data_IF_834711199395
#
_entry.id   IF_834711199395
#
_cell.length_a   1.000
_cell.length_b   1.000
_cell.length_c   1.000
_cell.angle_alpha   90.00
_cell.angle_beta   90.00
_cell.angle_gamma   90.00
#
_symmetry.space_group_name_H-M   'P 1'
#
loop_
_entity.id
_entity.type
_entity.pdbx_description
1 polymer ?
#
# COMPACT_ATOMS: atom_id res chain seq x y z
N UNK A 1 -11.23 41.29 -7.39
CA UNK A 1 -11.54 39.91 -7.06
C UNK A 1 -11.31 38.79 -7.79
N UNK A 2 -10.63 38.01 -7.47
CA UNK A 2 -10.42 37.12 -8.51
C UNK A 2 -10.76 35.87 -7.62
N UNK A 3 -12.33 34.76 -7.71
CA UNK A 3 -11.72 33.71 -7.19
C UNK A 3 -10.84 32.66 -7.60
N UNK A 4 -9.91 32.25 -7.07
CA UNK A 4 -9.10 31.46 -7.49
C UNK A 4 -9.83 30.01 -7.29
N UNK A 5 -10.64 29.25 -8.23
CA UNK A 5 -11.15 28.05 -8.17
C UNK A 5 -10.45 26.99 -7.60
N UNK A 6 -10.68 26.55 -6.90
CA UNK A 6 -10.39 24.65 -6.57
C UNK A 6 -10.25 24.08 -7.31
N UNK A 7 -9.24 23.72 -7.87
CA UNK A 7 -8.68 22.83 -8.56
C UNK A 7 -8.93 21.61 -8.20
N UNK A 8 -9.52 20.57 -8.01
CA UNK A 8 -9.55 19.37 -8.20
C UNK A 8 -8.60 18.62 -9.29
N UNK A 9 -7.64 18.07 -8.56
CA UNK A 9 -6.86 17.90 -8.98
C UNK A 9 -7.37 15.87 -9.63
N UNK A 10 -7.42 15.93 -10.84
CA UNK A 10 -7.99 14.60 -11.51
C UNK A 10 -6.55 14.09 -11.57
N UNK A 11 -6.37 12.64 -10.96
CA UNK A 11 -5.55 11.74 -10.42
C UNK A 11 -5.72 10.83 -11.87
N UNK A 12 -6.00 11.11 -13.37
CA UNK A 12 -6.01 10.73 -13.96
C UNK A 12 -4.35 9.82 -15.20
N UNK A 13 -3.81 9.33 -14.48
CA UNK A 13 -2.07 9.11 -14.63
C UNK A 13 -1.88 7.70 -13.95
N UNK A 14 -2.53 6.68 -13.25
CA UNK A 14 -2.21 5.90 -12.45
C UNK A 14 -1.15 5.10 -13.40
N UNK A 15 0.44 5.10 -13.77
CA UNK A 15 0.89 3.20 -14.05
C UNK A 15 0.17 2.62 -12.91
N UNK A 16 -0.45 1.21 -13.45
CA UNK A 16 -0.65 0.04 -13.05
C UNK A 16 0.83 -0.43 -12.44
N UNK A 17 0.61 -0.15 -10.82
CA UNK A 17 1.60 -1.10 -10.26
C UNK A 17 1.04 -2.60 -10.58
N UNK A 18 2.05 -3.56 -10.78
CA UNK A 18 2.00 -4.84 -11.27
C UNK A 18 0.85 -5.39 -10.38
N UNK A 19 -0.07 -5.84 -10.66
CA UNK A 19 -1.55 -6.34 -9.77
C UNK A 19 -0.78 -7.13 -8.58
N UNK A 20 -0.27 -6.39 -7.47
CA UNK A 20 -0.08 -6.71 -6.36
C UNK A 20 -1.12 -7.69 -6.07
N UNK A 21 -1.12 -9.14 -5.39
CA UNK A 21 -1.80 -10.24 -5.18
C UNK A 21 -1.30 -10.53 -3.62
N UNK A 22 -2.14 -10.61 -2.62
CA UNK A 22 -1.48 -11.40 -1.27
C UNK A 22 -1.92 -12.67 -1.65
N UNK A 23 -0.94 -13.28 -0.79
CA UNK A 23 -0.95 -14.50 -0.82
C UNK A 23 -0.99 -14.91 0.31
N UNK A 24 -1.25 -16.39 0.46
CA UNK A 24 -1.37 -17.41 1.97
C UNK A 24 -0.23 -18.35 2.02
N UNK A 25 1.07 -18.08 1.85
CA UNK A 25 2.06 -18.72 2.38
C UNK A 25 2.60 -18.25 3.24
N UNK A 26 3.07 -19.05 3.85
CA UNK A 26 3.32 -18.51 5.15
C UNK A 26 2.36 -17.61 6.72
N UNK A 27 1.26 -17.69 6.11
CA UNK A 27 0.20 -16.98 7.11
C UNK A 27 0.17 -17.55 8.10
N UNK A 28 0.07 -16.95 9.26
CA UNK A 28 -0.53 -17.83 10.34
C UNK A 28 -1.32 -18.45 10.54
N UNK A 29 -2.55 -18.54 9.55
CA UNK A 29 -3.49 -19.59 9.01
C UNK A 29 -3.67 -18.82 7.49
N UNK A 30 -3.03 -19.77 6.63
CA UNK A 30 -3.13 -19.84 5.19
C UNK A 30 -4.67 -19.95 4.96
N UNK A 31 -5.28 -21.27 5.47
CA UNK A 31 -6.19 -21.87 4.90
C UNK A 31 -7.46 -20.94 5.45
N UNK A 32 -7.68 -20.46 6.45
CA UNK A 32 -8.47 -19.12 6.73
C UNK A 32 -8.11 -18.05 5.99
N UNK A 33 -6.87 -17.58 5.37
CA UNK A 33 -6.60 -16.31 4.91
C UNK A 33 -7.48 -16.58 3.15
N UNK A 34 -7.01 -17.74 2.57
CA UNK A 34 -7.66 -18.40 1.14
C UNK A 34 -9.37 -18.36 0.79
N UNK A 35 -9.75 -18.85 2.83
CA UNK A 35 -11.42 -18.44 2.60
C UNK A 35 -12.18 -17.38 2.39
N UNK A 36 -11.23 -16.03 3.68
CA UNK A 36 -11.42 -14.94 3.12
C UNK A 36 -11.34 -13.90 2.24
N UNK A 37 -10.47 -14.73 1.48
CA UNK A 37 -10.10 -13.88 0.16
C UNK A 37 -11.35 -14.20 -1.10
N UNK A 38 -11.51 -15.92 -1.24
CA UNK A 38 -12.31 -16.29 -1.84
C UNK A 38 -13.95 -15.64 -1.14
N UNK A 39 -14.62 -15.12 -0.12
CA UNK A 39 -15.58 -14.49 -0.36
C UNK A 39 -15.51 -12.76 -0.37
N UNK A 40 -13.92 -12.66 -0.16
CA UNK A 40 -13.93 -11.01 -0.61
C UNK A 40 -13.99 -11.17 -2.23
N UNK A 41 -13.78 -11.89 -2.84
CA UNK A 41 -13.97 -12.20 -4.11
C UNK A 41 -15.23 -11.93 -4.58
N UNK A 42 -16.08 -13.37 -4.02
CA UNK A 42 -17.23 -13.21 -4.41
C UNK A 42 -17.99 -11.95 -4.34
N UNK A 43 -17.88 -11.34 -3.04
CA UNK A 43 -18.50 -9.83 -2.82
C UNK A 43 -18.03 -9.00 -4.29
N UNK A 44 -16.93 -8.81 -4.06
CA UNK A 44 -16.51 -8.50 -5.42
C UNK A 44 -17.18 -8.13 -6.70
N UNK A 45 -17.45 -9.72 -6.90
CA UNK A 45 -18.12 -9.76 -8.15
C UNK A 45 -19.77 -9.64 -8.25
N UNK A 46 -20.11 -9.89 -7.31
CA UNK A 46 -21.44 -9.65 -6.95
C UNK A 46 -21.15 -7.81 -6.82
N UNK A 47 -20.67 -7.11 -6.58
CA UNK A 47 -20.74 -5.98 -6.66
C UNK A 47 -20.46 -5.74 -7.97
N UNK A 48 -19.68 -5.74 -8.05
CA UNK A 48 -19.21 -5.45 -10.00
C UNK A 48 -20.22 -5.63 -10.84
N UNK A 49 -21.27 -7.02 -10.51
CA UNK A 49 -22.46 -7.79 -11.22
C UNK A 49 -23.23 -6.26 -11.30
N UNK A 50 -23.72 -6.23 -9.96
CA UNK A 50 -24.78 -5.07 -9.86
C UNK A 50 -24.49 -3.68 -10.34
N UNK A 51 -23.25 -3.12 -10.24
CA UNK A 51 -22.83 -1.82 -11.03
C UNK A 51 -23.36 -1.89 -12.71
N UNK A 52 -22.61 -2.87 -13.22
CA UNK A 52 -23.11 -2.81 -14.45
C UNK A 52 -24.79 -3.01 -14.91
N UNK A 53 -25.16 -3.96 -13.65
CA UNK A 53 -26.98 -3.94 -14.23
C UNK A 53 -27.17 -2.58 -14.18
N UNK A 54 -26.59 -1.86 -13.39
CA UNK A 54 -27.44 -0.07 -13.12
C UNK A 54 -26.35 0.82 -13.75
N UNK A 55 -25.65 0.81 -14.65
CA UNK A 55 -24.84 1.63 -15.56
C UNK A 55 -23.92 2.31 -14.44
N UNK A 56 -23.86 2.22 -13.24
CA UNK A 56 -22.97 2.93 -12.52
C UNK A 56 -21.10 2.56 -12.40
N UNK A 57 -20.55 3.70 -13.30
CA UNK A 57 -19.12 3.69 -13.23
C UNK A 57 -18.50 4.04 -12.00
N UNK A 58 -19.14 4.70 -11.16
CA UNK A 58 -18.51 5.67 -10.10
C UNK A 58 -18.54 3.83 -8.83
N UNK A 59 -19.63 3.65 -9.09
CA UNK A 59 -19.99 2.10 -8.05
C UNK A 59 -18.92 0.83 -8.25
N UNK A 60 -18.57 0.79 -9.90
CA UNK A 60 -17.41 -0.33 -10.04
C UNK A 60 -16.21 0.00 -9.90
N UNK A 61 -15.87 1.95 -9.45
CA UNK A 61 -14.63 1.83 -8.71
C UNK A 61 -14.70 1.83 -7.30
N UNK A 62 -15.92 1.56 -6.75
CA UNK A 62 -16.38 1.37 -5.22
C UNK A 62 -15.80 -0.09 -5.37
N UNK A 63 -16.36 -0.65 -5.75
CA UNK A 63 -16.18 -2.54 -5.42
C UNK A 63 -14.79 -2.34 -5.41
N UNK A 64 -14.04 -2.32 -6.50
CA UNK A 64 -12.27 -1.89 -6.25
C UNK A 64 -11.93 -1.61 -5.57
N UNK A 65 -12.81 -0.31 -5.07
CA UNK A 65 -11.79 -0.21 -3.85
C UNK A 65 -11.75 -1.12 -2.59
N UNK A 66 -13.28 -1.24 -2.27
CA UNK A 66 -13.70 -2.33 -1.13
C UNK A 66 -13.20 -3.54 -1.20
N UNK A 67 -12.83 -4.14 -2.35
CA UNK A 67 -11.75 -5.30 -2.82
C UNK A 67 -10.67 -4.90 -2.44
N UNK A 68 -10.03 -3.94 -2.02
CA UNK A 68 -8.81 -3.57 -1.48
C UNK A 68 -9.22 -3.92 -0.08
N UNK A 69 -9.97 -3.08 0.52
CA UNK A 69 -10.24 -3.11 1.74
C UNK A 69 -10.53 -4.81 2.68
N UNK A 70 -11.46 -5.26 2.14
CA UNK A 70 -11.61 -6.64 1.92
C UNK A 70 -10.44 -7.47 2.60
N UNK A 71 -9.94 -7.52 1.13
CA UNK A 71 -8.25 -8.57 1.00
C UNK A 71 -7.14 -8.05 2.16
N UNK A 72 -7.13 -6.69 2.45
CA UNK A 72 -6.37 -6.04 3.59
C UNK A 72 -6.36 -6.37 4.96
N UNK A 73 -8.05 -6.54 5.23
CA UNK A 73 -8.15 -7.17 6.53
C UNK A 73 -8.39 -8.69 6.53
N UNK A 74 -8.71 -9.26 5.49
CA UNK A 74 -8.35 -10.68 5.79
C UNK A 74 -6.46 -11.09 5.99
N UNK A 75 -5.94 -10.22 5.53
CA UNK A 75 -4.18 -10.33 5.61
C UNK A 75 -3.95 -9.87 7.08
N UNK A 76 -4.61 -8.91 7.63
CA UNK A 76 -4.31 -8.43 8.74
C UNK A 76 -5.15 -9.63 10.14
N UNK A 77 -6.22 -10.25 9.54
CA UNK A 77 -6.64 -11.09 10.54
C UNK A 77 -6.23 -12.55 10.14
N UNK A 78 -5.33 -13.09 9.26
CA UNK A 78 -5.01 -14.36 9.29
C UNK A 78 -3.71 -14.37 8.61
N UNK A 79 -2.51 -13.43 8.38
CA UNK A 79 -1.74 -13.14 7.77
C UNK A 79 -0.81 -12.32 8.61
N UNK A 80 -0.97 -11.82 9.83
CA UNK A 80 -0.70 -10.91 10.85
C UNK A 80 0.66 -11.11 11.09
N UNK A 81 1.42 -11.92 10.90
CA UNK A 81 2.98 -12.60 10.87
C UNK A 81 3.69 -12.14 9.96
N UNK A 82 3.05 -11.79 8.46
CA UNK A 82 3.86 -10.79 7.38
C UNK A 82 3.42 -9.24 7.17
N UNK A 83 2.33 -8.78 7.63
CA UNK A 83 1.98 -7.67 7.75
C UNK A 83 2.91 -6.48 7.20
N UNK A 84 4.54 -6.91 7.73
CA UNK A 84 5.78 -5.75 7.32
C UNK A 84 6.40 -6.12 5.93
N UNK A 85 6.02 -7.13 5.71
CA UNK A 85 6.90 -7.80 4.25
C UNK A 85 6.51 -6.94 3.06
N UNK A 86 7.28 -7.13 2.06
CA UNK A 86 6.91 -6.42 0.93
C UNK A 86 5.47 -6.67 0.24
N UNK A 87 5.38 -7.43 -0.03
CA UNK A 87 4.30 -8.52 -0.61
C UNK A 87 2.91 -7.33 0.36
N UNK A 88 2.53 -6.73 1.58
CA UNK A 88 1.65 -6.33 2.21
C UNK A 88 2.32 -4.85 2.01
N UNK A 89 2.90 -4.52 1.66
CA UNK A 89 3.63 -2.94 1.77
C UNK A 89 3.72 -2.54 0.36
N UNK A 90 3.56 -3.13 -0.87
CA UNK A 90 3.05 -2.87 -2.08
C UNK A 90 1.82 -2.99 -2.73
N UNK A 91 0.82 -4.07 -1.70
CA UNK A 91 -0.33 -3.99 -2.29
C UNK A 91 -0.67 -2.15 -1.18
N UNK A 92 -0.40 -2.19 -0.15
CA UNK A 92 -1.37 -1.01 0.47
C UNK A 92 -0.96 0.45 -0.29
N UNK A 93 0.34 0.17 -0.42
CA UNK A 93 0.69 1.09 -2.41
C UNK A 93 -0.41 1.17 -3.21
N UNK A 94 -0.67 0.23 -3.86
CA UNK A 94 -1.69 -0.16 -4.43
C UNK A 94 -2.74 0.43 -4.56
N UNK A 95 -3.07 0.26 -3.17
CA UNK A 95 -4.61 0.56 -2.65
C UNK A 95 -4.86 2.12 -2.80
N UNK A 96 -3.51 2.48 -1.95
CA UNK A 96 -3.54 4.23 -2.05
C UNK A 96 -3.26 4.74 -3.33
N UNK A 97 -3.01 4.33 -4.07
CA UNK A 97 -2.95 4.53 -5.76
C UNK A 97 -3.77 4.81 -6.63
N UNK A 98 -4.85 3.22 -6.74
CA UNK A 98 -6.01 3.17 -7.32
C UNK A 98 -7.14 3.26 -6.95
N UNK A 99 -7.29 3.62 -5.35
CA UNK A 99 -8.48 4.06 -4.67
C UNK A 99 -8.22 5.50 -4.55
N UNK A 100 -9.05 6.89 -5.18
CA UNK A 100 -9.16 8.23 -5.07
C UNK A 100 -9.62 7.85 -3.09
N UNK A 101 -10.58 7.30 -2.73
CA UNK A 101 -10.71 7.46 -1.36
C UNK A 101 -9.97 7.17 -0.36
N UNK A 102 -8.88 6.74 -0.75
CA UNK A 102 -7.84 5.85 0.34
C UNK A 102 -7.63 6.68 1.09
N UNK A 103 -7.49 6.49 2.03
CA UNK A 103 -6.73 7.79 3.43
C UNK A 103 -6.50 6.33 4.57
N UNK A 104 -5.15 7.26 5.31
CA UNK A 104 -4.96 6.92 6.67
C UNK A 104 -6.14 7.25 7.56
N UNK A 105 -6.18 6.50 8.90
CA UNK A 105 -5.37 4.85 8.57
C UNK A 105 -5.86 3.70 8.23
N UNK A 106 -5.06 3.03 8.20
CA UNK A 106 -5.10 1.32 7.60
C UNK A 106 -4.45 0.68 8.82
N UNK A 107 -4.58 -0.46 8.62
CA UNK A 107 -3.78 -1.49 9.87
C UNK A 107 -2.32 -1.47 8.68
N UNK A 108 -1.31 -1.70 9.90
CA UNK A 108 -0.07 -1.94 9.69
C UNK A 108 0.94 -1.09 8.24
N UNK A 109 0.67 0.19 8.30
CA UNK A 109 1.15 1.17 7.10
C UNK A 109 1.36 1.77 7.70
N UNK A 110 2.84 2.94 6.94
CA UNK A 110 4.09 1.93 6.92
C UNK A 110 3.94 1.33 7.69
N UNK A 111 5.18 0.66 7.14
CA UNK A 111 5.88 -0.78 8.54
C UNK A 111 6.29 0.04 9.49
N UNK A 112 6.43 -0.24 10.40
CA UNK A 112 7.48 0.63 11.83
C UNK A 112 9.48 0.35 11.30
N UNK A 113 9.54 1.14 12.17
CA UNK A 113 11.45 0.85 11.75
C UNK A 113 11.94 -0.33 12.06
N UNK A 114 13.03 -0.83 11.22
CA UNK A 114 13.41 -2.02 12.01
C UNK A 114 12.21 -3.28 12.32
N UNK A 115 11.21 -3.05 11.67
CA UNK A 115 9.88 -4.80 12.37
C UNK A 115 10.84 -5.88 11.42
N UNK A 116 10.13 -6.88 12.48
CA UNK A 116 10.92 -8.42 12.13
C UNK A 116 10.05 -8.47 10.40
N UNK A 117 10.85 -8.85 9.54
CA UNK A 117 10.38 -9.64 8.41
C UNK A 117 10.21 -8.68 7.35
N UNK A 118 10.22 -7.05 7.95
CA UNK A 118 10.21 -5.79 6.97
C UNK A 118 10.66 -5.87 5.73
N UNK A 119 10.19 -5.32 4.96
CA UNK A 119 10.16 -4.81 3.37
C UNK A 119 11.84 -4.66 3.75
N UNK A 120 13.02 -4.72 2.80
CA UNK A 120 14.03 -4.19 2.18
C UNK A 120 14.20 -2.84 2.27
N UNK A 121 13.23 -2.36 1.86
CA UNK A 121 12.86 -0.65 1.54
C UNK A 121 11.55 -0.55 2.31
N UNK A 122 11.22 0.73 2.67
CA UNK A 122 9.74 0.87 3.68
C UNK A 122 9.22 2.14 2.38
N UNK A 123 8.75 1.02 1.79
CA UNK A 123 7.72 1.42 0.28
C UNK A 123 6.64 1.97 0.87
N UNK A 124 5.95 2.02 1.96
CA UNK A 124 4.70 2.62 2.55
C UNK A 124 5.23 3.90 2.95
N UNK A 125 6.74 4.21 3.71
CA UNK A 125 7.15 5.71 3.80
C UNK A 125 7.46 6.55 2.77
N UNK A 126 8.19 5.70 1.87
CA UNK A 126 8.42 6.52 0.75
C UNK A 126 7.04 6.87 0.02
N UNK A 127 6.27 6.12 -0.16
CA UNK A 127 4.68 6.54 -0.67
C UNK A 127 4.46 7.92 0.21
N UNK A 128 4.07 7.40 1.41
CA UNK A 128 3.43 8.60 2.46
C UNK A 128 4.28 9.98 2.61
N UNK A 129 5.60 10.06 2.48
CA UNK A 129 6.71 11.06 2.01
C UNK A 129 6.25 11.53 0.93
N UNK A 130 5.43 11.29 -0.39
CA UNK A 130 5.22 11.81 -1.65
C UNK A 130 4.12 12.30 -1.30
N UNK A 131 3.13 11.66 -0.53
CA UNK A 131 2.20 12.39 -0.34
C UNK A 131 2.16 13.88 0.26
N UNK A 132 2.93 13.86 1.16
CA UNK A 132 2.97 15.05 2.04
C UNK A 132 3.93 15.73 1.91
N UNK A 133 4.96 15.68 1.05
CA UNK A 133 5.68 16.81 -0.09
C UNK A 133 4.44 17.50 -0.80
N UNK A 134 3.22 16.58 -1.49
CA UNK A 134 2.27 17.40 -2.16
C UNK A 134 1.46 17.94 -1.18
N UNK A 135 1.30 17.72 -0.35
CA UNK A 135 0.46 18.62 0.82
C UNK A 135 0.93 19.60 1.06
N UNK A 136 2.44 19.67 1.72
CA UNK A 136 3.26 20.86 2.16
C UNK A 136 3.68 21.66 0.88
N UNK A 137 3.72 21.44 -0.42
CA UNK A 137 3.44 22.33 -1.55
C UNK A 137 2.22 23.14 -1.43
N UNK A 138 0.83 22.48 -1.48
CA UNK A 138 -0.38 23.42 -0.97
C UNK A 138 -0.34 24.55 -0.12
N UNK A 139 0.33 23.95 0.83
CA UNK A 139 0.44 24.87 2.25
C UNK A 139 1.61 25.93 1.89
N UNK A 140 2.67 25.29 1.31
CA UNK A 140 3.80 26.50 0.71
C UNK A 140 3.21 27.38 -0.08
N UNK A 141 2.33 26.70 -1.14
CA UNK A 141 2.35 27.81 -2.39
C UNK A 141 0.87 28.83 -1.62
N UNK A 142 0.13 28.06 -0.55
CA UNK A 142 -1.07 28.95 -0.28
C UNK A 142 -0.39 29.80 0.69
N UNK A 143 0.78 30.03 1.07
CA UNK A 143 1.36 30.96 2.11
C UNK A 143 2.40 32.20 0.90
N UNK A 144 2.66 32.30 0.04
CA UNK A 144 3.14 32.88 -0.65
C UNK A 144 1.85 34.21 -0.60
N UNK A 145 1.93 35.52 -0.15
CA UNK A 145 1.55 36.49 0.20
C UNK A 145 1.90 37.71 0.30
N UNK A 146 2.85 38.45 -0.04
CA UNK A 146 4.20 39.21 -0.24
C UNK A 146 3.61 40.41 -0.79
N UNK A 147 2.50 40.58 -1.48
CA UNK A 147 1.69 41.73 -1.92
C UNK A 147 2.44 41.94 -2.97
N UNK A 148 3.70 41.20 -3.82
CA UNK A 148 4.06 41.70 -4.77
C UNK A 148 3.86 40.30 -5.73
N UNK A 149 3.39 40.08 -7.08
CA UNK A 149 2.80 39.50 -7.49
C UNK A 149 4.26 38.17 -8.33
N UNK A 150 5.37 39.45 -8.47
CA UNK A 150 6.48 38.50 -8.93
C UNK A 150 7.21 37.48 -7.95
N UNK A 151 7.25 38.04 -6.41
CA UNK A 151 7.95 37.55 -5.62
C UNK A 151 6.92 36.26 -5.11
N UNK A 152 5.74 36.29 -5.19
CA UNK A 152 4.67 35.02 -4.69
C UNK A 152 4.54 34.19 -6.00
N UNK A 153 5.23 34.53 -7.14
CA UNK A 153 5.59 33.35 -8.25
C UNK A 153 6.90 33.09 -8.12
N UNK A 154 7.90 33.72 -8.01
CA UNK A 154 9.20 32.90 -7.25
C UNK A 154 9.22 31.81 -6.01
N UNK A 155 8.02 32.00 -5.01
CA UNK A 155 8.24 31.32 -4.16
C UNK A 155 7.27 30.05 -4.05
N UNK A 156 6.30 30.18 -5.38
CA UNK A 156 5.20 28.95 -5.72
C UNK A 156 6.47 28.30 -6.41
N UNK A 157 7.67 28.66 -7.48
CA UNK A 157 8.14 28.12 -8.01
C UNK A 157 9.34 26.86 -7.48
N UNK A 158 9.57 27.85 -6.00
CA UNK A 158 10.31 27.53 -5.19
C UNK A 158 9.58 26.25 -4.36
N UNK A 159 8.52 26.44 -3.76
CA UNK A 159 7.79 25.00 -3.28
C UNK A 159 7.53 23.99 -4.32
N UNK A 160 7.11 24.11 -5.78
CA UNK A 160 7.09 23.57 -6.10
C UNK A 160 8.29 22.33 -6.56
N UNK A 161 9.47 23.20 -6.21
CA UNK A 161 10.84 22.35 -6.89
C UNK A 161 11.29 21.47 -5.27
N UNK A 162 10.64 22.05 -4.15
CA UNK A 162 10.91 21.78 -3.30
C UNK A 162 9.87 20.09 -3.25
N UNK A 163 8.47 20.08 -3.84
CA UNK A 163 7.89 19.10 -3.93
C UNK A 163 8.43 17.92 -4.66
N UNK A 164 9.31 18.05 -5.60
CA UNK A 164 9.78 16.91 -6.39
C UNK A 164 11.31 16.40 -6.03
N UNK A 165 11.69 17.52 -5.31
CA UNK A 165 13.08 17.35 -3.90
C UNK A 165 12.49 16.30 -3.02
N UNK A 166 11.43 16.94 -2.31
CA UNK A 166 10.88 16.11 -1.53
C UNK A 166 10.77 14.65 -1.63
N UNK A 167 9.99 14.70 -2.91
CA UNK A 167 9.77 13.16 -3.15
C UNK A 167 10.82 12.22 -3.80
N UNK A 168 11.52 12.98 -4.58
CA UNK A 168 12.88 11.98 -4.91
C UNK A 168 13.75 12.18 -3.86
N UNK A 169 13.80 12.47 -2.45
CA UNK A 169 14.78 12.84 -1.57
C UNK A 169 14.11 11.54 -0.85
N UNK A 170 12.69 11.15 -0.55
CA UNK A 170 11.97 10.21 0.14
C UNK A 170 12.77 8.75 -0.32
N UNK A 171 12.69 8.67 -2.20
CA UNK A 171 13.20 7.58 -2.51
C UNK A 171 15.09 7.05 -2.16
N UNK A 172 15.84 7.96 -2.21
CA UNK A 172 16.86 8.04 -2.52
C UNK A 172 17.64 8.19 -0.59
N UNK A 173 17.07 9.03 0.82
CA UNK A 173 17.37 8.36 1.87
C UNK A 173 16.50 7.15 2.67
N UNK A 174 15.50 7.03 2.13
CA UNK A 174 14.46 6.03 2.80
C UNK A 174 15.42 4.77 2.24
N UNK A 175 15.43 4.34 1.29
CA UNK A 175 15.49 3.19 0.54
C UNK A 175 16.52 3.15 -0.50
N UNK A 176 18.07 3.70 -0.31
CA UNK A 176 19.01 3.94 -0.55
C UNK A 176 19.56 2.81 -1.66
N UNK A 177 19.37 1.81 -1.14
CA UNK A 177 19.90 0.56 -2.07
C UNK A 177 19.19 -0.51 -2.89
N UNK A 178 17.83 0.62 -2.82
CA UNK A 178 16.85 -0.19 -4.00
C UNK A 178 16.70 0.78 -5.17
N UNK A 179 15.81 -0.24 -6.25
CA UNK A 179 16.11 0.68 -7.69
C UNK A 179 15.18 1.58 -7.76
N UNK A 180 15.20 2.59 -7.96
CA UNK A 180 14.03 3.45 -7.93
C UNK A 180 13.08 3.74 -8.64
N UNK A 181 13.15 2.58 -9.85
CA UNK A 181 11.72 1.87 -10.78
C UNK A 181 10.82 1.30 -9.86
N UNK A 182 11.14 0.66 -8.73
CA UNK A 182 10.55 -0.18 -7.79
C UNK A 182 9.72 1.03 -6.60
N UNK A 183 10.02 1.55 -6.69
CA UNK A 183 9.83 2.84 -5.37
C UNK A 183 9.49 4.26 -5.44
N UNK A 184 8.77 4.68 -6.77
CA UNK A 184 7.91 5.96 -7.00
C UNK A 184 9.13 6.54 -8.14
N UNK A 185 9.52 6.04 -8.68
CA UNK A 185 10.72 7.54 -9.83
C UNK A 185 9.64 7.72 -10.42
N UNK A 186 8.87 6.50 -11.53
CA UNK A 186 7.98 6.76 -12.24
C UNK A 186 6.85 8.25 -12.21
N UNK A 187 6.55 8.01 -10.35
CA UNK A 187 5.61 9.50 -9.99
C UNK A 187 6.26 10.68 -9.94
N UNK A 188 7.66 10.73 -9.95
CA UNK A 188 8.66 12.09 -10.16
C UNK A 188 8.33 12.68 -11.46
N UNK A 189 7.96 11.82 -12.38
CA UNK A 189 7.94 12.14 -13.42
C UNK A 189 6.59 12.70 -14.16
N UNK A 190 5.76 12.02 -12.99
CA UNK A 190 3.78 12.55 -12.95
C UNK A 190 4.27 13.96 -12.47
N UNK A 191 5.04 13.77 -10.93
CA UNK A 191 4.75 15.63 -10.50
C UNK A 191 5.21 16.71 -11.36
N UNK A 192 6.58 16.33 -12.45
CA UNK A 192 7.30 17.44 -13.03
C UNK A 192 6.04 17.83 -14.24
N UNK A 193 5.01 16.64 -14.52
CA UNK A 193 4.23 17.33 -15.87
C UNK A 193 3.22 17.75 -15.01
N UNK A 194 2.63 17.44 -14.07
CA UNK A 194 1.75 17.70 -13.09
C UNK A 194 1.40 19.36 -13.14
N UNK A 195 2.96 19.85 -12.31
CA UNK A 195 3.04 21.07 -11.80
C UNK A 195 3.58 21.60 -13.15
N UNK A 196 3.75 21.49 -14.09
CA UNK A 196 4.61 22.07 -15.30
C UNK A 196 6.06 22.61 -14.67
N UNK A 197 6.56 21.79 -14.13
CA UNK A 197 8.20 22.02 -14.06
C UNK A 197 9.34 21.45 -14.51
N UNK A 198 10.05 21.87 -15.52
CA UNK A 198 11.21 21.39 -15.97
C UNK A 198 12.34 21.31 -14.32
N UNK A 199 12.44 19.71 -13.63
CA UNK A 199 13.04 20.18 -12.37
C UNK A 199 14.85 20.41 -12.61
N UNK A 200 15.04 20.18 -13.62
CA UNK A 200 17.13 20.69 -14.02
C UNK A 200 16.38 22.02 -14.43
N UNK A 201 15.61 22.98 -14.07
CA UNK A 201 15.47 24.29 -13.72
C UNK A 201 15.30 24.54 -12.35
N UNK A 202 15.31 23.94 -11.56
CA UNK A 202 15.04 24.24 -10.11
C UNK A 202 15.93 24.90 -9.27
N UNK A 203 17.50 24.86 -9.60
CA UNK A 203 18.32 24.84 -9.00
C UNK A 203 18.45 26.52 -7.88
N UNK A 204 18.15 27.35 -8.97
CA UNK A 204 18.44 28.58 -8.43
C UNK A 204 17.21 28.80 -7.52
N UNK A 205 15.57 28.28 -8.04
CA UNK A 205 14.93 28.39 -6.95
C UNK A 205 15.20 27.62 -5.51
N UNK A 206 15.58 26.30 -5.48
CA UNK A 206 16.19 25.77 -4.42
C UNK A 206 17.14 26.27 -3.67
N UNK A 207 17.81 27.26 -3.93
CA UNK A 207 18.98 27.82 -3.39
C UNK A 207 18.91 29.33 -2.93
N UNK A 208 17.44 29.89 -3.61
CA UNK A 208 16.57 30.81 -2.53
C UNK A 208 15.59 30.68 -2.05
N UNK A 209 15.18 29.83 -1.84
CA UNK A 209 13.93 28.75 -1.54
C UNK A 209 14.43 27.57 -0.70
N UNK A 210 15.31 27.63 0.33
CA UNK A 210 15.49 26.46 1.19
C UNK A 210 14.06 25.40 1.65
N UNK A 211 14.02 24.55 1.11
CA UNK A 211 13.03 23.49 1.34
C UNK A 211 12.34 23.46 2.56
N UNK A 212 13.38 23.67 3.77
CA UNK A 212 13.40 23.08 5.16
C UNK A 212 13.14 24.68 6.04
N UNK A 213 14.07 25.01 5.94
CA UNK A 213 14.43 26.40 6.59
C UNK A 213 13.57 27.37 5.96
N UNK A 214 13.36 27.87 5.07
CA UNK A 214 12.20 28.85 4.35
C UNK A 214 11.20 28.55 4.19
N UNK A 215 10.62 27.21 3.27
CA UNK A 215 9.58 27.07 2.77
C UNK A 215 8.99 25.97 4.18
N UNK A 216 9.82 25.19 5.16
CA UNK A 216 8.68 24.35 6.05
C UNK A 216 9.19 23.03 5.51
N UNK A 217 9.15 22.73 4.85
CA UNK A 217 9.70 21.31 4.51
C UNK A 217 9.92 20.28 5.40
N UNK A 218 9.33 19.38 5.84
CA UNK A 218 9.78 18.00 7.13
C UNK A 218 9.09 17.01 6.92
N UNK A 219 9.88 15.79 6.14
CA UNK A 219 9.79 14.74 5.62
C UNK A 219 10.15 13.58 6.51
N UNK A 220 9.57 12.49 7.19
CA UNK A 220 9.94 11.72 7.69
C UNK A 220 10.97 11.20 6.96
N UNK A 221 11.90 10.81 7.92
CA UNK A 221 13.48 9.90 7.42
C UNK A 221 14.55 10.59 5.95
N UNK A 222 13.80 11.87 6.40
CA UNK A 222 14.49 12.98 4.73
C UNK A 222 15.13 13.71 5.84
N UNK A 223 16.87 13.85 5.01
CA UNK A 223 17.42 15.31 6.09
C UNK A 223 17.69 16.19 4.61
N UNK A 224 17.99 15.75 3.74
CA UNK A 224 18.54 16.36 2.15
C UNK A 224 17.67 16.50 1.46
N UNK A 225 17.21 17.88 0.98
CA UNK A 225 16.50 17.96 -0.39
C UNK A 225 17.08 18.31 -1.31
N UNK A 226 17.54 17.09 -2.05
CA UNK A 226 18.38 16.74 -3.09
C UNK A 226 18.17 17.93 -4.61
N UNK A 227 18.98 18.79 -4.89
CA UNK A 227 19.13 19.36 -5.92
C UNK A 227 19.33 18.77 -7.56
N UNK A 228 18.88 19.20 -8.71
CA UNK A 228 18.96 18.51 -9.81
C UNK A 228 20.49 18.03 -10.25
N UNK A 229 21.69 18.88 -9.94
CA UNK A 229 22.83 18.88 -10.24
C UNK A 229 24.10 17.44 -8.54
N UNK A 230 22.56 17.61 -7.70
CA UNK A 230 23.42 16.75 -6.78
C UNK A 230 23.73 15.31 -7.08
N UNK A 231 24.53 14.25 -6.94
CA UNK A 231 25.05 13.40 -7.11
C UNK A 231 23.95 12.34 -6.34
N UNK A 232 23.06 11.72 -6.94
CA UNK A 232 22.18 10.66 -6.23
C UNK A 232 22.93 9.54 -5.79
N UNK A 233 22.15 8.80 -4.77
CA UNK A 233 22.76 7.44 -4.60
C UNK A 233 21.88 6.40 -3.99
N UNK A 234 21.72 6.09 -5.79
CA UNK A 234 20.46 4.89 -6.15
C UNK A 234 21.53 3.58 -6.04
N UNK A 235 20.28 2.36 -6.30
CA UNK A 235 20.76 1.61 -5.86
C UNK A 235 20.31 0.18 -6.97
N UNK A 236 20.79 -0.99 -6.81
CA UNK A 236 19.78 -1.53 -7.86
C UNK A 236 19.53 -2.91 -7.66
N UNK A 237 19.14 -2.82 -6.23
CA UNK A 237 18.42 -4.03 -5.22
C UNK A 237 16.57 -4.40 -5.67
N UNK A 238 16.60 -5.27 -5.83
CA UNK A 238 15.23 -5.26 -6.04
C UNK A 238 14.37 -5.64 -3.87
N UNK A 239 13.44 -5.42 -4.05
CA UNK A 239 12.40 -5.55 -2.77
C UNK A 239 12.87 -6.84 -2.61
N UNK A 240 13.19 -7.33 -1.51
CA UNK A 240 13.42 -8.59 -0.63
C UNK A 240 12.51 -8.05 1.17
N UNK A 241 12.28 -9.55 1.62
CA UNK A 241 12.10 -9.21 3.25
C UNK A 241 13.13 -9.80 3.60
N UNK A 242 13.37 -8.83 4.52
CA UNK A 242 14.53 -9.00 6.25
C UNK A 242 14.32 -9.74 6.81
N UNK A 243 15.47 -10.66 7.28
CA UNK A 243 15.03 -11.20 8.85
C UNK A 243 14.26 -11.37 9.48
N UNK A 244 13.89 -12.49 10.15
CA UNK A 244 12.79 -12.25 11.19
C UNK A 244 11.76 -12.70 11.15
N UNK A 245 10.65 -12.72 11.99
CA UNK A 245 9.40 -12.48 11.58
C UNK A 245 8.76 -12.07 12.90
N UNK A 246 7.21 -11.74 12.48
CA UNK A 246 6.24 -11.27 13.88
C UNK A 246 6.01 -12.92 14.73
N UNK A 247 5.96 -12.77 15.79
CA UNK A 247 5.42 -14.23 16.39
C UNK A 247 4.21 -13.64 17.08
N UNK A 248 3.67 -12.97 17.50
CA UNK A 248 2.71 -12.18 18.21
C UNK A 248 2.11 -10.99 16.96
N UNK A 249 0.37 -11.31 17.29
CA UNK A 249 -0.18 -9.91 16.50
C UNK A 249 0.01 -8.46 17.02
N UNK A 250 0.80 -7.86 16.42
CA UNK A 250 1.44 -6.72 17.03
C UNK A 250 0.48 -5.56 17.63
N UNK A 251 -1.04 -5.61 17.12
CA UNK A 251 -1.88 -5.07 17.37
C UNK A 251 -3.09 -5.64 18.51
N UNK A 252 -2.62 -7.00 19.01
CA UNK A 252 -3.18 -8.05 20.26
C UNK A 252 -3.99 -8.75 19.02
N UNK A 253 -4.50 -9.41 19.81
CA UNK A 253 -5.50 -10.71 19.30
C UNK A 253 -7.06 -10.37 18.65
N UNK A 254 -7.64 -9.09 19.02
CA UNK A 254 -8.58 -8.25 18.59
C UNK A 254 -8.00 -6.87 19.04
N UNK A 255 -8.62 -6.86 17.62
CA UNK A 255 -8.21 -4.66 17.22
C UNK A 255 -9.64 -4.40 16.41
N UNK A 256 -9.25 -3.01 16.54
CA UNK A 256 -10.26 -2.08 15.98
C UNK A 256 -9.74 -1.09 14.79
N UNK A 257 -9.78 -0.41 14.00
CA UNK A 257 -9.96 0.77 13.48
C UNK A 257 -10.26 0.71 12.35
N UNK A 258 -10.37 2.47 12.42
CA UNK A 258 -11.56 3.37 11.41
C UNK A 258 -10.67 3.43 10.22
N UNK A 259 -11.18 2.78 9.33
CA UNK A 259 -10.59 2.92 7.71
C UNK A 259 -10.95 4.44 7.52
N UNK A 260 -9.73 5.12 7.04
CA UNK A 260 -9.57 6.47 6.12
C UNK A 260 -10.44 6.88 5.47
N UNK A 261 -10.61 5.48 4.28
CA UNK A 261 -10.72 6.40 3.57
C UNK A 261 -12.43 5.76 3.18
N UNK A 262 -12.96 5.02 4.19
CA UNK A 262 -14.82 4.89 3.98
C UNK A 262 -15.20 5.18 5.09
N UNK A 263 -14.24 5.43 5.97
CA UNK A 263 -14.93 6.07 7.94
C UNK A 263 -15.40 4.80 8.44
N UNK A 264 -15.62 4.02 7.80
CA UNK A 264 -16.48 2.37 8.73
C UNK A 264 -15.28 1.80 9.88
N UNK A 265 -15.85 1.36 10.82
CA UNK A 265 -15.20 0.77 11.85
C UNK A 265 -14.79 -0.89 11.65
N UNK A 266 -13.63 -1.28 11.44
CA UNK A 266 -13.44 -2.68 11.11
C UNK A 266 -12.75 -3.47 12.11
N UNK A 267 -13.50 -4.18 12.74
CA UNK A 267 -12.89 -4.92 14.33
C UNK A 267 -11.90 -6.95 13.53
N UNK A 268 -11.03 -6.51 13.89
CA UNK A 268 -10.41 -7.82 13.19
C UNK A 268 -9.61 -8.93 14.47
N UNK A 269 -9.89 -10.42 14.69
CA UNK A 269 -9.59 -10.97 15.27
C UNK A 269 -8.29 -11.78 14.75
N UNK A 270 -7.50 -11.68 15.22
CA UNK A 270 -6.00 -12.46 14.82
C UNK A 270 -6.33 -13.91 14.77
N UNK A 271 -6.15 -14.45 13.76
CA UNK A 271 -6.37 -16.05 13.46
C UNK A 271 -4.93 -16.83 14.20
N UNK A 272 -5.19 -18.08 14.76
CA UNK A 272 -4.08 -18.95 14.83
C UNK A 272 -3.37 -18.61 16.12
N UNK A 273 -3.86 -17.28 17.16
CA UNK A 273 -3.09 -17.28 17.96
C UNK A 273 -2.80 -18.48 19.38
N UNK A 274 -2.19 -18.99 19.86
CA UNK A 274 -2.63 -19.55 21.05
C UNK A 274 -2.77 -21.32 20.45
N UNK A 275 -2.68 -21.37 19.04
CA UNK A 275 -2.07 -22.58 18.61
C UNK A 275 -0.52 -23.08 19.22
N UNK A 276 -0.77 -23.36 20.11
CA UNK A 276 0.36 -24.13 20.79
C UNK A 276 0.06 -26.08 20.05
N UNK A 277 1.50 -26.58 19.38
CA UNK A 277 1.00 -27.89 19.06
C UNK A 277 0.13 -28.80 19.98
N UNK A 278 -0.93 -28.76 20.26
CA UNK A 278 -1.97 -29.85 20.68
C UNK A 278 -2.51 -30.07 19.40
N UNK A 279 -2.01 -31.43 18.75
CA UNK A 279 -2.27 -32.84 18.73
C UNK A 279 -2.90 -33.71 19.60
N UNK A 280 -3.84 -33.07 19.58
CA UNK A 280 -4.78 -34.01 21.06
C UNK A 280 -6.15 -34.30 20.30
N UNK A 281 -6.16 -35.26 19.70
CA UNK A 281 -7.21 -35.76 19.37
C UNK A 281 -8.15 -35.96 20.93
N UNK A 282 -8.98 -35.43 20.83
CA UNK A 282 -10.22 -35.02 21.81
C UNK A 282 -11.50 -35.64 21.31
N UNK A 283 -11.60 -36.71 21.12
CA UNK A 283 -13.18 -37.73 21.00
C UNK A 283 -13.36 -38.16 22.70
N UNK A 284 -14.52 -37.28 22.45
CA UNK A 284 -16.08 -38.22 23.38
C UNK A 284 -15.54 -38.63 24.70
N UNK A 285 -16.71 -37.98 25.59
CA UNK A 285 -17.72 -38.63 26.08
C UNK A 285 -17.05 -39.69 27.16
N UNK A 286 -17.65 -39.25 28.61
CA UNK A 286 -18.89 -39.87 29.66
C UNK A 286 -17.67 -41.09 30.04
N UNK A 287 -17.72 -40.82 31.45
CA UNK A 287 -18.02 -41.96 32.91
C UNK A 287 -17.38 -43.00 33.10
N UNK A 288 -16.93 -43.40 34.19
CA UNK A 288 -17.15 -44.47 34.77
C UNK A 288 -16.01 -45.40 35.31
N UNK A 289 -14.75 -45.41 36.14
CA UNK A 289 -14.46 -45.67 37.18
C UNK A 289 -13.77 -47.30 37.07
N UNK A 290 -12.51 -47.31 37.87
CA UNK A 290 -11.73 -48.54 38.08
C UNK A 290 -11.54 -49.81 37.97
N UNK A 291 -9.78 -49.78 38.26
CA UNK A 291 -9.39 -51.27 37.97
C UNK A 291 -7.68 -51.06 37.56
N UNK A 292 -7.09 -51.60 38.72
CA UNK A 292 -6.24 -51.44 39.26
C UNK A 292 -4.55 -52.46 37.88
N UNK A 293 -3.12 -51.79 38.12
CA UNK A 293 -2.03 -53.36 38.17
C UNK A 293 -1.66 -53.76 37.01
N UNK A 294 -0.41 -53.60 36.44
CA UNK A 294 0.06 -54.51 35.78
C UNK A 294 1.11 -54.07 34.76
N UNK A 295 2.04 -54.19 35.61
CA UNK A 295 3.27 -53.86 34.39
C UNK A 295 3.36 -54.84 33.32
N UNK A 296 4.72 -54.32 32.94
CA UNK A 296 5.79 -55.09 31.51
C UNK A 296 5.66 -54.76 30.37
N UNK A 297 6.35 -54.45 29.29
CA UNK A 297 7.43 -54.80 28.13
C UNK A 297 6.65 -54.76 26.97
N UNK A 298 8.00 -53.99 26.26
CA UNK A 298 8.36 -54.69 25.24
C UNK A 298 8.14 -54.43 23.90
N UNK A 299 9.02 -54.57 22.70
CA UNK A 299 9.05 -54.83 21.15
C UNK A 299 8.06 -53.40 20.97
N UNK A 300 8.21 -52.62 19.49
CA UNK A 300 8.60 -53.18 18.56
C UNK A 300 9.64 -52.14 17.87
N UNK A 301 10.54 -52.61 17.07
CA UNK A 301 10.50 -52.68 15.76
C UNK A 301 11.25 -51.75 14.35
N UNK A 302 12.44 -51.61 14.18
CA UNK A 302 13.15 -51.17 13.23
C UNK A 302 12.44 -51.28 11.69
N UNK A 303 12.17 -50.56 11.13
CA UNK A 303 12.73 -50.80 9.96
C UNK A 303 11.68 -49.31 8.74
N UNK A 304 12.42 -48.76 8.18
CA UNK A 304 12.85 -48.10 7.38
C UNK A 304 12.20 -48.27 5.80
N UNK A 305 12.31 -46.70 5.16
CA UNK A 305 11.54 -46.32 3.94
C UNK A 305 11.15 -47.54 3.19
N UNK A 306 10.20 -46.90 1.91
CA UNK A 306 10.45 -45.62 0.73
C UNK A 306 9.44 -45.52 -0.03
N UNK A 307 9.45 -44.80 -0.56
CA UNK A 307 9.44 -43.83 -1.93
C UNK A 307 7.51 -43.91 -2.52
N UNK A 308 7.55 -42.76 -2.64
CA UNK A 308 7.32 -42.17 -4.30
C UNK A 308 5.80 -42.28 -4.20
N UNK A 309 5.24 -41.40 -4.79
CA UNK A 309 4.25 -41.15 -6.18
C UNK A 309 4.00 -39.32 -6.07
N UNK A 310 4.85 -38.99 -6.74
CA UNK A 310 4.33 -37.71 -7.72
C UNK A 310 2.66 -38.29 -7.99
N UNK A 311 1.51 -37.22 -8.17
CA UNK A 311 0.77 -36.93 -8.90
C UNK A 311 0.19 -35.87 -9.52
N UNK A 312 0.66 -35.56 -10.76
CA UNK A 312 0.09 -34.92 -11.92
C UNK A 312 -1.15 -34.69 -11.37
N UNK A 313 -1.94 -33.50 -11.59
CA UNK A 313 -3.50 -33.49 -12.16
C UNK A 313 -3.40 -32.21 -12.63
N UNK A 314 -3.51 -32.28 -13.59
CA UNK A 314 -4.55 -31.66 -14.70
C UNK A 314 -5.13 -29.99 -14.38
N UNK A 315 -4.19 -29.40 -15.08
CA UNK A 315 -5.05 -28.18 -16.48
C UNK A 315 -6.49 -27.92 -16.38
N UNK A 316 -7.59 -27.37 -15.82
CA UNK A 316 -8.62 -26.93 -16.93
C UNK A 316 -9.08 -25.71 -16.78
N UNK A 317 -9.14 -25.25 -17.86
CA UNK A 317 -9.36 -23.68 -18.24
C UNK A 317 -10.42 -23.08 -17.47
N UNK A 318 -10.38 -21.35 -17.00
CA UNK A 318 -11.97 -20.54 -16.97
C UNK A 318 -11.16 -19.60 -15.94
N UNK A 319 -10.66 -18.31 -16.76
CA UNK A 319 -11.04 -17.12 -16.32
C UNK A 319 -10.01 -16.63 -17.95
N UNK A 320 -10.82 -16.08 -18.66
CA UNK A 320 -10.52 -15.15 -19.68
C UNK A 320 -9.73 -14.04 -19.51
N UNK A 321 -8.74 -13.97 -19.77
CA UNK A 321 -7.55 -12.83 -19.84
C UNK A 321 -8.20 -11.36 -20.46
N UNK A 322 -8.49 -10.44 -19.46
CA UNK A 322 -8.72 -9.44 -19.93
C UNK A 322 -7.18 -8.69 -20.58
N UNK A 323 -7.04 -8.93 -21.60
CA UNK A 323 -6.16 -7.83 -22.40
C UNK A 323 -5.87 -6.53 -22.33
N UNK A 324 -5.27 -6.15 -20.96
CA UNK A 324 -5.09 -4.66 -21.04
C UNK A 324 -4.34 -4.03 -22.80
N UNK A 325 -5.06 -3.30 -23.45
CA UNK A 325 -4.28 -2.96 -24.44
C UNK A 325 -5.19 -2.24 -25.40
N UNK A 326 -5.98 -1.35 -25.07
CA UNK A 326 -6.80 -0.06 -25.90
C UNK A 326 -7.02 1.07 -24.99
N UNK A 327 -5.53 1.85 -25.15
CA UNK A 327 -5.62 3.60 -24.98
C UNK A 327 -7.19 3.75 -25.77
N UNK A 328 -8.34 4.42 -24.68
CA UNK A 328 -9.06 5.36 -24.77
C UNK A 328 -8.54 6.89 -24.73
N UNK A 329 -8.17 7.46 -25.18
CA UNK A 329 -7.70 9.06 -24.81
C UNK A 329 -9.46 9.57 -24.83
N UNK A 330 -9.98 9.88 -23.98
CA UNK A 330 -10.98 10.55 -23.56
C UNK A 330 -11.00 12.06 -23.24
N UNK A 331 -10.59 13.33 -24.63
CA UNK A 331 -9.96 14.23 -24.25
C UNK A 331 -11.99 14.62 -23.39
N UNK A 332 -11.48 15.42 -22.50
CA UNK A 332 -13.17 16.11 -21.48
C UNK A 332 -12.75 17.72 -22.07
N UNK A 333 -12.96 18.18 -22.95
CA UNK A 333 -13.23 19.28 -22.98
C UNK A 333 -14.61 19.86 -22.36
N UNK A 334 -14.14 20.49 -21.08
CA UNK A 334 -15.09 21.21 -20.43
C UNK A 334 -15.37 22.76 -20.74
N UNK A 335 -16.22 22.86 -21.26
CA UNK A 335 -16.81 24.10 -21.49
C UNK A 335 -17.47 24.47 -20.77
N UNK A 336 -17.02 25.54 -19.72
CA UNK A 336 -17.78 26.24 -19.08
C UNK A 336 -18.67 27.66 -19.58
N UNK A 337 -19.81 27.29 -19.41
CA UNK A 337 -20.90 28.22 -19.56
C UNK A 337 -20.85 29.28 -18.47
N UNK A 338 -20.49 30.32 -18.59
CA UNK A 338 -20.72 31.52 -17.50
C UNK A 338 -21.97 32.46 -17.83
N UNK A 339 -22.72 31.93 -16.45
CA UNK A 339 -24.22 32.75 -15.86
C UNK A 339 -23.07 33.82 -15.09
N UNK A 340 -23.50 34.86 -15.59
CA UNK A 340 -23.35 35.82 -14.67
C UNK A 340 -24.67 36.67 -14.39
N UNK A 341 -24.90 36.77 -12.94
CA UNK A 341 -25.85 37.61 -12.48
C UNK A 341 -25.68 38.32 -11.16
N UNK A 342 -26.01 39.57 -11.43
CA UNK A 342 -26.04 40.79 -11.05
C UNK A 342 -26.01 41.03 -9.42
#
# INVERSE_FOLDING_TARGET
>A
MKLYGLFLVSLAGLAVAADVTLTSSGCADASGFEKCQASANKHTSSCIAQARHDNGQVELLACGCQDYVDNFNCYAAFCWNRVWECEYQEYMVSYFMNCNIAKQPVPYFPAPKNAPGACSCNVGQVYLNIQDAIQQTATCSNAADSGDAGSNLQQIEGCNCCEISGALSSIVEICPKTDPNLIGLKQISTLESELNVDYKSCGSYMETYDCSDKLSYSLEGVSTYYKPDDPLKTGTATLSNNPGSVTAPASGTVFSYTNGGDGTVYTITAAGVGKDSSDSKGSSDSDGSSGASGDSSSATGTATADSSKSTESSKKNGAERLATGSVLVIGVTLAMTLVSIY
#
